data_IF_375239459228
#
_entry.id   IF_375239459228
#
_cell.length_a   1.000
_cell.length_b   1.000
_cell.length_c   1.000
_cell.angle_alpha   90.00
_cell.angle_beta   90.00
_cell.angle_gamma   90.00
#
_symmetry.space_group_name_H-M   'P 1'
#
loop_
_entity.id
_entity.type
_entity.pdbx_description
1 polymer ?
#
# COMPACT_ATOMS: atom_id res chain seq x y z
N UNK A 1 1.15 -64.48 -15.64
CA UNK A 1 2.11 -63.53 -15.17
C UNK A 1 1.55 -61.99 -15.56
N UNK A 2 0.53 -61.80 -15.88
CA UNK A 2 0.03 -60.56 -15.86
C UNK A 2 -0.62 -60.04 -15.02
N UNK A 3 -1.65 -60.67 -14.27
CA UNK A 3 -2.37 -60.17 -13.06
C UNK A 3 -2.13 -59.00 -12.13
N UNK A 4 -1.66 -59.99 -11.45
CA UNK A 4 -0.73 -59.02 -10.02
C UNK A 4 -0.44 -57.94 -10.08
N UNK A 5 0.27 -57.48 -11.77
CA UNK A 5 0.95 -56.26 -11.87
C UNK A 5 -0.13 -55.12 -12.21
N UNK A 6 -1.13 -55.39 -13.08
CA UNK A 6 -2.13 -54.29 -13.64
C UNK A 6 -2.65 -54.13 -11.80
N UNK A 7 -2.99 -54.54 -11.06
CA UNK A 7 -3.69 -54.39 -9.55
C UNK A 7 -2.98 -53.86 -8.86
N UNK A 8 -2.09 -53.40 -9.23
CA UNK A 8 -0.90 -53.16 -7.88
C UNK A 8 -0.73 -51.52 -9.36
N UNK A 9 -0.76 -51.11 -10.50
CA UNK A 9 -0.64 -49.84 -11.35
C UNK A 9 -2.24 -49.41 -11.11
N UNK A 10 -3.05 -49.93 -10.18
CA UNK A 10 -4.49 -49.71 -10.12
C UNK A 10 -4.58 -49.20 -8.61
N UNK A 11 -4.03 -49.91 -8.01
CA UNK A 11 -3.92 -49.47 -6.40
C UNK A 11 -3.12 -47.73 -6.46
N UNK A 12 -1.40 -47.95 -7.50
CA UNK A 12 -1.10 -46.96 -6.89
C UNK A 12 -2.04 -45.26 -7.74
N UNK A 13 -2.48 -45.77 -8.91
CA UNK A 13 -2.88 -45.05 -9.38
C UNK A 13 -4.60 -44.06 -8.66
N UNK A 14 -4.99 -45.41 -7.77
CA UNK A 14 -6.46 -45.12 -7.06
C UNK A 14 -5.50 -43.84 -5.90
N UNK A 15 -4.34 -43.95 -5.21
CA UNK A 15 -3.94 -43.64 -4.09
C UNK A 15 -3.29 -42.25 -4.65
N UNK A 16 -2.62 -42.20 -5.51
CA UNK A 16 -2.14 -40.84 -6.01
C UNK A 16 -3.74 -39.78 -6.52
N UNK A 17 -4.74 -40.51 -6.59
CA UNK A 17 -6.04 -39.58 -6.91
C UNK A 17 -6.87 -39.14 -5.22
N UNK A 18 -6.56 -39.98 -4.31
CA UNK A 18 -6.84 -39.48 -2.89
C UNK A 18 -6.17 -38.24 -2.54
N UNK A 19 -4.43 -38.79 -2.81
CA UNK A 19 -3.82 -37.27 -2.19
C UNK A 19 -3.77 -36.06 -2.98
N UNK A 20 -4.47 -36.48 -4.13
CA UNK A 20 -4.77 -34.99 -4.86
C UNK A 20 -6.40 -34.01 -3.93
N UNK A 21 -7.45 -34.79 -2.68
CA UNK A 21 -8.00 -34.66 -1.93
C UNK A 21 -7.67 -33.71 -0.89
N UNK A 22 -6.60 -34.08 -0.36
CA UNK A 22 -6.28 -33.39 0.99
C UNK A 22 -5.31 -32.02 0.78
N UNK A 23 -5.08 -31.40 -0.18
CA UNK A 23 -5.27 -29.83 -0.32
C UNK A 23 -6.28 -28.91 -0.28
N UNK A 24 -7.39 -29.15 0.76
CA UNK A 24 -8.01 -28.29 0.91
C UNK A 24 -8.28 -26.50 0.88
N UNK A 25 -7.65 -25.97 0.14
CA UNK A 25 -7.28 -24.78 0.01
C UNK A 25 -7.94 -24.18 -1.04
N UNK A 26 -8.28 -23.13 -1.34
CA UNK A 26 -8.63 -22.33 -3.07
C UNK A 26 -7.47 -22.34 -3.09
N UNK A 27 -6.33 -21.83 -4.85
CA UNK A 27 -5.76 -21.41 -4.75
C UNK A 27 -5.90 -19.72 -5.40
N UNK A 28 -7.25 -19.16 -5.62
CA UNK A 28 -7.80 -18.16 -5.88
C UNK A 28 -9.32 -17.61 -5.35
N UNK A 29 -9.64 -16.81 -5.37
CA UNK A 29 -10.53 -15.92 -5.10
C UNK A 29 -11.96 -16.53 -6.43
N UNK A 30 -11.52 -16.56 -7.35
CA UNK A 30 -12.27 -17.30 -8.69
C UNK A 30 -12.66 -18.59 -8.68
N UNK A 31 -11.48 -19.37 -7.94
CA UNK A 31 -11.91 -20.71 -7.55
C UNK A 31 -13.18 -20.92 -6.81
N UNK A 32 -12.65 -20.12 -5.68
CA UNK A 32 -13.75 -20.15 -4.40
C UNK A 32 -15.45 -19.75 -5.02
N UNK A 33 -15.65 -18.58 -5.93
CA UNK A 33 -16.56 -18.27 -6.42
C UNK A 33 -17.17 -19.38 -6.90
N UNK A 34 -15.88 -19.78 -8.13
CA UNK A 34 -16.91 -20.92 -9.05
C UNK A 34 -17.14 -22.08 -8.14
N UNK A 35 -16.84 -23.07 -7.11
CA UNK A 35 -17.41 -23.72 -6.17
C UNK A 35 -18.74 -23.85 -5.67
N UNK A 36 -18.97 -21.95 -5.25
CA UNK A 36 -19.89 -21.69 -4.29
C UNK A 36 -19.20 -21.77 -3.07
N UNK A 37 -18.49 -21.01 -2.59
CA UNK A 37 -17.81 -21.22 -1.59
C UNK A 37 -18.36 -20.25 -0.35
N UNK A 38 -18.58 -20.67 0.88
CA UNK A 38 -19.13 -19.40 1.66
C UNK A 38 -18.37 -19.09 2.45
N UNK A 39 -17.70 -17.50 3.72
CA UNK A 39 -17.09 -18.00 4.75
C UNK A 39 -18.23 -18.19 5.46
N UNK A 40 -17.67 -18.57 6.55
CA UNK A 40 -17.72 -18.91 8.14
C UNK A 40 -18.63 -17.69 8.77
N UNK A 41 -19.26 -18.23 9.63
CA UNK A 41 -19.85 -17.33 10.80
C UNK A 41 -18.61 -16.88 11.73
N UNK A 42 -19.05 -15.22 12.19
CA UNK A 42 -18.28 -14.77 13.10
C UNK A 42 -17.17 -14.09 12.92
N UNK A 43 -16.86 -14.36 11.67
CA UNK A 43 -15.35 -13.20 10.88
C UNK A 43 -16.08 -12.27 10.33
N UNK A 44 -15.05 -10.98 11.06
CA UNK A 44 -14.36 -9.73 10.54
C UNK A 44 -13.13 -9.71 10.25
N UNK A 45 -12.71 -8.89 8.72
CA UNK A 45 -11.45 -9.05 8.23
C UNK A 45 -11.64 -6.92 8.54
N UNK A 46 -10.68 -6.70 9.15
CA UNK A 46 -10.48 -5.24 9.38
C UNK A 46 -11.86 -4.56 10.20
N UNK A 47 -12.31 -5.26 10.74
CA UNK A 47 -13.80 -4.99 11.35
C UNK A 47 -14.50 -4.55 10.70
N UNK A 48 -14.99 -5.22 9.20
CA UNK A 48 -15.46 -5.30 8.15
C UNK A 48 -16.09 -6.93 8.83
N UNK A 49 -17.50 -7.01 8.76
CA UNK A 49 -18.30 -8.41 9.30
C UNK A 49 -18.37 -8.94 7.84
N UNK A 50 -17.46 -9.91 7.12
CA UNK A 50 -17.94 -10.20 6.29
C UNK A 50 -18.48 -11.93 6.57
N UNK A 51 -19.32 -12.25 7.66
CA UNK A 51 -19.61 -13.67 7.72
C UNK A 51 -20.80 -14.13 6.68
N UNK A 52 -20.70 -15.74 6.48
CA UNK A 52 -21.61 -15.82 5.28
C UNK A 52 -21.35 -15.54 4.22
N UNK A 53 -20.50 -14.57 3.30
CA UNK A 53 -20.31 -13.63 2.28
C UNK A 53 -19.69 -14.44 1.54
N UNK A 54 -19.98 -14.69 -0.28
CA UNK A 54 -19.23 -15.43 -1.32
C UNK A 54 -17.84 -14.57 -1.27
N UNK A 55 -16.45 -15.40 -1.50
CA UNK A 55 -15.55 -14.33 -1.76
C UNK A 55 -15.34 -13.29 -2.44
N UNK A 56 -16.45 -13.10 -3.42
CA UNK A 56 -16.28 -12.43 -4.14
C UNK A 56 -17.00 -11.09 -3.42
N UNK A 57 -17.99 -10.97 -2.68
CA UNK A 57 -18.94 -9.96 -1.78
C UNK A 57 -17.92 -9.68 -1.03
N UNK A 58 -17.10 -10.40 -0.16
CA UNK A 58 -16.00 -10.15 0.91
C UNK A 58 -15.22 -9.51 0.32
N UNK A 59 -14.25 -9.39 -0.64
CA UNK A 59 -13.59 -8.70 -1.86
C UNK A 59 -13.87 -7.15 -1.66
N UNK A 60 -15.19 -7.15 -2.56
CA UNK A 60 -15.77 -6.07 -2.38
C UNK A 60 -15.97 -4.86 -1.25
N UNK A 61 -16.46 -5.61 -0.54
CA UNK A 61 -16.68 -5.30 0.87
C UNK A 61 -15.69 -4.80 2.16
N UNK A 62 -14.19 -5.48 1.94
CA UNK A 62 -13.28 -5.06 2.30
C UNK A 62 -12.36 -3.85 1.35
N UNK A 63 -12.08 -3.81 0.68
CA UNK A 63 -11.66 -2.84 -0.45
C UNK A 63 -12.37 -1.77 -0.72
N UNK A 64 -13.60 -1.76 -0.57
CA UNK A 64 -14.41 -0.36 -0.43
C UNK A 64 -14.17 -0.23 1.11
N UNK A 65 -14.43 -0.44 2.40
CA UNK A 65 -13.49 0.21 3.31
C UNK A 65 -12.12 0.44 3.75
N UNK A 66 -11.15 0.22 2.67
CA UNK A 66 -9.53 0.55 2.41
C UNK A 66 -9.44 1.39 2.29
N UNK A 67 -10.34 1.55 1.06
CA UNK A 67 -10.82 3.08 0.13
C UNK A 67 -10.71 4.07 1.09
N UNK A 68 -11.71 3.89 1.40
CA UNK A 68 -12.65 5.05 2.50
C UNK A 68 -11.26 5.33 3.78
N UNK A 69 -11.25 4.41 4.54
CA UNK A 69 -9.64 4.36 5.58
C UNK A 69 -8.67 5.06 4.70
N UNK A 70 -7.99 4.79 3.53
CA UNK A 70 -7.31 5.50 3.37
C UNK A 70 -7.34 7.34 2.72
N UNK A 71 -8.61 7.33 2.09
CA UNK A 71 -9.19 9.21 1.89
C UNK A 71 -8.62 9.49 3.14
N UNK A 72 -9.39 9.38 4.51
CA UNK A 72 -9.03 9.91 6.01
C UNK A 72 -7.39 9.58 6.22
N UNK A 73 -6.60 9.06 5.73
CA UNK A 73 -5.37 8.65 6.20
C UNK A 73 -4.47 10.26 5.47
N UNK A 74 -3.74 10.91 5.81
CA UNK A 74 -2.91 11.87 5.28
C UNK A 74 -1.75 11.55 6.14
N UNK A 75 -0.35 11.92 5.56
CA UNK A 75 1.05 11.92 5.49
C UNK A 75 1.41 12.93 5.42
N UNK A 76 1.60 14.49 6.48
CA UNK A 76 2.22 15.48 6.53
C UNK A 76 3.73 15.61 6.26
N UNK A 77 4.17 15.93 5.12
CA UNK A 77 5.23 16.00 4.36
C UNK A 77 5.99 17.62 4.73
N UNK A 78 7.11 17.79 5.95
CA UNK A 78 7.14 18.82 6.28
C UNK A 78 8.97 19.06 5.62
N UNK A 79 9.00 20.82 4.93
CA UNK A 79 10.56 21.04 4.86
C UNK A 79 10.68 22.45 5.06
N UNK A 80 11.01 23.23 6.33
CA UNK A 80 11.24 24.00 6.52
C UNK A 80 10.19 24.05 7.32
N UNK A 81 9.52 25.24 6.99
CA UNK A 81 8.60 26.19 7.47
C UNK A 81 6.96 25.83 6.43
N UNK A 82 7.73 24.93 5.62
CA UNK A 82 6.40 24.59 4.49
C UNK A 82 6.17 23.06 4.99
N UNK A 83 4.64 22.54 4.37
CA UNK A 83 4.25 21.57 4.82
C UNK A 83 3.28 21.50 3.96
N UNK A 84 2.64 19.92 3.67
CA UNK A 84 2.36 19.98 2.50
C UNK A 84 1.70 18.54 3.06
N UNK A 85 0.35 18.17 2.96
CA UNK A 85 -0.77 16.97 3.23
C UNK A 85 -0.29 16.37 2.13
N UNK A 86 -0.42 14.93 2.52
CA UNK A 86 -0.44 14.09 0.86
C UNK A 86 -1.53 12.79 1.26
N UNK A 87 -2.61 12.78 0.72
CA UNK A 87 -4.15 11.52 1.32
C UNK A 87 -2.85 10.47 0.72
N UNK A 88 -3.07 9.41 1.98
CA UNK A 88 -3.00 8.04 1.60
C UNK A 88 -3.83 7.39 0.03
N UNK A 89 -4.95 7.91 0.02
CA UNK A 89 -5.62 7.43 -1.47
C UNK A 89 -4.47 8.05 -2.69
N UNK A 90 -3.87 8.85 -2.62
CA UNK A 90 -3.00 9.03 -3.82
C UNK A 90 -1.64 8.67 -3.55
N UNK A 91 -1.43 7.85 -2.83
CA UNK A 91 -0.01 6.62 -2.67
C UNK A 91 -0.48 5.49 -3.06
N UNK A 92 0.60 5.04 -3.98
CA UNK A 92 0.58 3.11 -4.65
C UNK A 92 0.55 2.28 -3.76
N UNK A 93 -0.53 2.14 -2.61
CA UNK A 93 -0.93 0.88 -1.85
C UNK A 93 -1.63 0.07 -2.04
N UNK A 94 -1.08 -1.40 -1.57
CA UNK A 94 -1.95 -2.62 -1.91
C UNK A 94 -2.14 -3.26 -1.00
N UNK A 95 -3.22 -3.94 -0.56
CA UNK A 95 -3.85 -4.75 0.51
C UNK A 95 -3.54 -6.19 0.23
N UNK A 96 -2.83 -7.49 1.13
CA UNK A 96 -3.25 -8.27 0.85
C UNK A 96 -4.58 -9.41 1.20
N UNK A 97 -5.39 -8.71 0.98
CA UNK A 97 -6.56 -8.65 0.99
C UNK A 97 -7.18 -10.19 0.56
N UNK A 98 -6.70 -10.59 -0.28
CA UNK A 98 -7.01 -11.56 -1.13
C UNK A 98 -7.13 -12.74 -0.80
N UNK A 99 -5.38 -13.07 -0.03
CA UNK A 99 -4.41 -14.16 0.81
C UNK A 99 -5.15 -14.19 1.92
N UNK A 100 -6.12 -12.82 2.97
CA UNK A 100 -6.57 -13.22 3.90
C UNK A 100 -7.89 -13.55 3.82
N UNK A 101 -8.53 -13.49 2.97
CA UNK A 101 -10.30 -13.99 2.21
C UNK A 101 -9.61 -15.70 1.81
N UNK A 102 -8.64 -16.24 1.46
CA UNK A 102 -8.30 -17.45 1.43
C UNK A 102 -8.36 -18.02 2.71
N UNK A 103 -7.63 -17.42 3.33
CA UNK A 103 -7.23 -17.91 4.94
C UNK A 103 -8.63 -17.90 5.76
N UNK A 104 -9.47 -16.73 5.59
CA UNK A 104 -10.64 -16.99 5.85
C UNK A 104 -11.90 -18.26 5.78
N UNK A 105 -11.59 -18.96 4.23
CA UNK A 105 -12.19 -19.82 3.69
C UNK A 105 -11.69 -20.97 4.66
N UNK A 106 -10.18 -20.89 4.50
CA UNK A 106 -9.40 -22.39 5.12
C UNK A 106 -10.35 -22.64 7.00
N UNK A 107 -10.41 -21.05 7.19
CA UNK A 107 -11.06 -20.85 8.67
C UNK A 107 -12.20 -21.16 9.13
N UNK A 108 -13.21 -21.71 8.11
CA UNK A 108 -14.23 -21.91 8.06
C UNK A 108 -14.32 -23.93 8.12
N UNK A 109 -13.39 -24.37 7.76
CA UNK A 109 -13.22 -25.82 8.08
C UNK A 109 -12.64 -26.31 8.97
N UNK A 110 -11.61 -25.54 9.87
CA UNK A 110 -10.98 -25.81 11.16
C UNK A 110 -11.08 -25.07 12.05
N UNK A 111 -12.19 -23.97 11.91
CA UNK A 111 -12.53 -23.08 13.36
C UNK A 111 -13.91 -23.09 13.66
N UNK A 112 -14.64 -24.03 14.25
CA UNK A 112 -16.11 -23.94 13.80
C UNK A 112 -16.65 -22.84 14.51
N UNK A 113 -18.05 -21.67 14.10
CA UNK A 113 -18.57 -20.83 14.91
C UNK A 113 -18.55 -20.93 16.74
N UNK A 114 -18.92 -22.30 17.24
CA UNK A 114 -18.89 -22.31 18.86
C UNK A 114 -17.25 -21.47 19.35
N UNK A 115 -16.26 -21.93 18.61
CA UNK A 115 -15.56 -21.38 19.04
C UNK A 115 -15.45 -19.61 19.15
N UNK A 116 -16.09 -18.97 19.04
CA UNK A 116 -15.95 -17.83 18.66
C UNK A 116 -15.97 -16.46 17.82
N UNK A 117 -16.16 -15.29 17.44
CA UNK A 117 -15.59 -14.33 16.69
C UNK A 117 -14.32 -14.37 16.35
N UNK A 118 -13.80 -14.38 14.91
CA UNK A 118 -12.58 -14.69 14.67
C UNK A 118 -12.54 -13.30 14.25
N UNK A 119 -11.09 -12.17 14.09
CA UNK A 119 -10.38 -11.06 13.77
C UNK A 119 -9.64 -11.41 12.82
N UNK A 120 -9.69 -11.34 11.49
CA UNK A 120 -8.13 -11.08 11.12
C UNK A 120 -8.01 -9.85 10.25
N UNK A 121 -6.53 -8.95 9.69
CA UNK A 121 -6.53 -8.29 9.62
C UNK A 121 -5.24 -8.34 8.14
N UNK A 122 -5.57 -7.59 7.66
CA UNK A 122 -4.90 -6.82 6.25
C UNK A 122 -3.42 -6.38 6.60
N UNK A 123 -2.29 -6.81 5.57
CA UNK A 123 -1.02 -5.66 5.62
C UNK A 123 -1.15 -4.72 4.55
N UNK A 124 -0.87 -3.92 5.13
CA UNK A 124 -0.43 -2.95 3.74
C UNK A 124 0.46 -2.83 3.19
N UNK A 125 1.08 -2.76 2.29
CA UNK A 125 2.41 -2.62 1.06
C UNK A 125 2.73 -1.59 0.18
N UNK A 126 3.47 -1.13 -0.01
CA UNK A 126 3.85 -0.04 -1.45
C UNK A 126 5.10 -0.75 -2.09
N UNK A 127 5.05 -0.58 -3.66
CA UNK A 127 6.34 -0.62 -3.87
C UNK A 127 7.40 0.28 -3.69
N UNK A 128 8.29 0.87 -3.28
CA UNK A 128 9.55 1.48 -3.17
C UNK A 128 9.51 2.83 -4.73
N UNK A 129 9.48 2.54 -5.92
CA UNK A 129 9.53 2.88 -6.87
C UNK A 129 8.56 3.48 -7.30
N UNK A 130 7.06 3.21 -7.46
CA UNK A 130 6.00 3.56 -7.86
C UNK A 130 6.03 4.52 -6.34
N UNK A 131 6.29 4.72 -5.06
CA UNK A 131 5.85 5.14 -4.07
C UNK A 131 6.52 6.61 -4.85
N UNK A 132 8.03 6.28 -5.07
CA UNK A 132 9.08 7.65 -4.77
C UNK A 132 8.44 8.29 -6.01
N UNK A 133 7.63 7.77 -7.51
CA UNK A 133 7.27 8.63 -7.76
C UNK A 133 6.21 9.34 -7.78
N UNK A 134 5.28 8.68 -7.02
CA UNK A 134 3.85 9.58 -6.69
C UNK A 134 4.80 10.65 -5.56
N UNK A 135 5.56 10.20 -4.79
CA UNK A 135 5.98 11.66 -3.74
C UNK A 135 6.60 12.77 -4.70
N UNK A 136 7.17 12.12 -5.81
CA UNK A 136 8.04 12.97 -6.59
C UNK A 136 6.98 14.13 -7.13
N UNK A 137 6.28 13.73 -7.86
CA UNK A 137 4.85 14.28 -8.39
C UNK A 137 4.21 15.45 -7.13
N UNK A 138 3.55 15.13 -5.90
CA UNK A 138 2.95 15.33 -4.89
C UNK A 138 3.60 16.66 -4.70
N UNK A 139 4.81 15.94 -3.77
CA UNK A 139 5.79 16.68 -3.04
C UNK A 139 6.33 17.92 -4.30
N UNK A 140 6.33 18.22 -5.46
CA UNK A 140 6.94 19.11 -6.26
C UNK A 140 6.88 20.83 -6.15
N UNK A 141 5.97 21.06 -5.51
CA UNK A 141 5.63 22.57 -4.77
C UNK A 141 6.51 22.85 -3.52
N UNK A 142 7.13 21.50 -3.09
CA UNK A 142 8.28 21.89 -2.00
C UNK A 142 9.40 22.43 -2.34
N UNK A 143 9.94 22.23 -3.60
CA UNK A 143 10.96 22.15 -4.36
C UNK A 143 11.54 23.59 -4.51
N UNK A 144 12.71 24.23 -4.69
CA UNK A 144 12.74 25.53 -5.64
C UNK A 144 13.91 25.81 -5.89
N UNK A 145 14.38 25.97 -7.27
CA UNK A 145 15.92 27.20 -7.34
C UNK A 145 16.05 27.78 -7.03
N UNK A 146 17.94 28.39 -6.15
CA UNK A 146 18.04 28.95 -5.64
C UNK A 146 17.85 29.97 -6.31
N UNK A 147 17.38 31.55 -5.82
CA UNK A 147 17.61 33.02 -6.51
C UNK A 147 18.62 33.57 -6.18
N UNK A 148 19.38 33.99 -6.88
CA UNK A 148 20.71 35.32 -6.74
C UNK A 148 19.93 36.63 -6.51
N UNK A 149 20.63 37.25 -5.15
CA UNK A 149 20.27 38.75 -5.19
C UNK A 149 20.61 39.30 -6.91
N UNK A 150 19.92 40.39 -7.02
CA UNK A 150 20.13 40.83 -8.62
C UNK A 150 19.51 42.64 -8.20
N UNK A 151 19.84 43.43 -9.05
CA UNK A 151 19.45 44.54 -9.09
C UNK A 151 18.77 44.90 -10.78
N UNK A 152 17.87 45.30 -10.87
CA UNK A 152 17.37 45.80 -12.39
C UNK A 152 17.16 47.14 -12.55
N UNK A 153 17.02 47.93 -13.66
CA UNK A 153 16.91 49.16 -13.42
C UNK A 153 15.67 49.35 -14.24
N UNK A 154 14.19 49.80 -13.14
CA UNK A 154 13.43 50.09 -13.72
C UNK A 154 12.66 51.75 -14.69
N UNK A 155 12.80 51.77 -15.60
CA UNK A 155 12.68 52.50 -16.61
C UNK A 155 11.56 53.73 -16.54
N UNK A 156 9.89 53.03 -16.20
CA UNK A 156 8.78 53.73 -15.91
C UNK A 156 9.34 54.26 -14.56
N UNK A 157 9.73 53.90 -13.39
CA UNK A 157 9.77 54.70 -12.11
C UNK A 157 11.74 55.25 -12.20
N UNK A 158 12.54 55.16 -13.22
CA UNK A 158 13.31 55.89 -12.47
C UNK A 158 14.46 55.69 -11.75
N UNK A 159 14.39 54.07 -10.96
CA UNK A 159 15.13 53.81 -10.24
C UNK A 159 15.60 51.99 -10.50
N UNK A 160 16.12 51.85 -9.31
CA UNK A 160 16.34 50.59 -9.43
C UNK A 160 15.88 49.21 -8.42
N UNK A 161 15.36 47.95 -8.95
CA UNK A 161 14.78 47.21 -8.42
C UNK A 161 15.54 46.34 -7.66
N UNK A 162 15.24 45.64 -6.65
CA UNK A 162 16.23 44.78 -6.33
C UNK A 162 15.75 43.23 -5.59
N UNK A 163 16.16 41.93 -6.24
CA UNK A 163 15.66 41.39 -6.17
C UNK A 163 16.38 40.38 -4.62
N UNK A 164 16.51 40.03 -3.47
CA UNK A 164 16.42 39.45 -2.38
C UNK A 164 17.40 37.86 -2.43
N UNK A 165 18.40 37.91 -2.40
CA UNK A 165 18.83 36.66 -2.19
C UNK A 165 17.66 35.23 -1.81
N UNK A 166 17.36 34.34 -2.32
CA UNK A 166 16.80 32.98 -2.14
C UNK A 166 17.63 31.74 -2.33
N UNK A 167 17.48 30.99 -0.92
CA UNK A 167 18.34 29.64 -0.54
C UNK A 167 17.25 29.01 -1.56
N UNK A 168 17.85 28.30 -2.50
CA UNK A 168 16.83 26.45 -3.21
C UNK A 168 16.59 25.74 -2.09
N UNK A 169 15.29 24.62 -2.31
CA UNK A 169 15.08 23.73 -1.60
C UNK A 169 15.43 22.45 -2.90
N UNK A 170 15.76 21.43 -2.21
CA UNK A 170 15.89 19.86 -2.92
C UNK A 170 15.57 19.18 -1.87
N UNK A 171 14.39 18.00 -1.98
CA UNK A 171 13.78 16.93 -1.43
C UNK A 171 14.59 15.69 -1.62
N UNK A 172 15.11 15.49 -0.54
CA UNK A 172 15.92 13.73 -0.47
C UNK A 172 14.43 12.62 -0.40
N UNK A 173 14.29 12.36 -2.07
CA UNK A 173 13.22 11.31 -2.29
C UNK A 173 13.10 9.83 -1.69
N UNK A 174 14.81 9.59 -1.81
CA UNK A 174 14.95 8.21 -0.99
C UNK A 174 14.35 8.07 0.28
N UNK A 175 15.06 9.04 1.08
CA UNK A 175 15.00 8.97 2.39
C UNK A 175 13.19 9.08 2.76
N UNK A 176 12.69 10.49 2.55
CA UNK A 176 11.31 10.13 2.29
C UNK A 176 10.00 8.88 2.07
N UNK A 177 10.45 8.55 0.70
CA UNK A 177 10.47 7.53 0.35
C UNK A 177 10.37 5.78 1.68
N UNK A 178 11.41 6.12 2.07
CA UNK A 178 11.94 5.21 3.49
C UNK A 178 10.86 5.52 4.55
N UNK A 179 10.92 6.67 5.04
CA UNK A 179 9.85 7.71 6.22
C UNK A 179 8.86 7.06 5.65
N UNK A 180 8.03 7.14 4.98
CA UNK A 180 6.89 6.67 4.11
C UNK A 180 5.96 5.16 4.10
N UNK A 181 7.11 4.74 3.62
CA UNK A 181 7.25 2.99 3.74
C UNK A 181 7.47 2.33 5.02
N UNK A 182 8.20 3.09 5.89
CA UNK A 182 8.05 2.21 7.09
C UNK A 182 6.68 3.24 7.79
N UNK A 183 6.09 3.94 7.14
CA UNK A 183 4.89 4.56 8.39
C UNK A 183 3.19 3.71 7.65
N UNK A 184 3.74 3.27 6.37
CA UNK A 184 2.25 2.41 5.24
C UNK A 184 2.90 0.92 6.15
N UNK A 185 3.76 0.51 6.58
CA UNK A 185 4.12 -1.06 7.09
C UNK A 185 3.33 -1.12 8.06
N UNK A 186 3.91 0.28 9.23
CA UNK A 186 3.16 0.46 10.42
C UNK A 186 1.69 0.28 10.65
N UNK A 187 1.32 0.69 9.84
CA UNK A 187 -0.52 0.98 9.71
C UNK A 187 -0.88 1.81 10.49
N UNK A 188 -0.05 3.33 10.38
CA UNK A 188 -0.38 4.22 10.82
C UNK A 188 0.18 5.97 9.98
N UNK A 189 -0.99 6.97 10.33
CA UNK A 189 -0.70 7.56 9.34
C UNK A 189 0.47 8.85 10.51
N UNK A 190 0.80 9.60 9.76
CA UNK A 190 2.28 10.28 10.54
C UNK A 190 2.56 11.57 9.91
N UNK A 191 3.10 12.09 10.82
CA UNK A 191 4.66 13.61 10.35
C UNK A 191 5.48 13.16 9.79
N UNK A 192 6.27 13.41 8.58
CA UNK A 192 7.79 13.09 8.42
C UNK A 192 8.35 14.59 7.82
N UNK A 193 9.38 14.20 8.05
CA UNK A 193 10.50 15.55 7.34
C UNK A 193 11.42 14.81 6.76
N UNK A 194 11.68 15.25 5.73
CA UNK A 194 12.52 14.95 4.72
C UNK A 194 13.83 15.40 5.18
N UNK A 195 14.53 14.75 4.99
CA UNK A 195 16.35 15.58 5.10
C UNK A 195 15.98 16.54 3.69
N UNK A 196 16.12 17.90 3.53
CA UNK A 196 16.37 18.90 2.61
C UNK A 196 17.81 19.36 3.21
N UNK A 197 18.62 19.01 1.54
CA UNK A 197 19.76 19.45 1.46
C UNK A 197 19.79 21.05 0.74
N UNK A 198 19.69 21.90 1.33
CA UNK A 198 19.87 23.48 1.01
C UNK A 198 21.28 23.29 -0.23
N UNK A 199 20.94 23.22 -1.64
CA UNK A 199 21.41 23.73 -2.28
C UNK A 199 22.47 24.93 -2.29
N UNK A 200 23.78 24.72 -2.06
CA UNK A 200 24.54 26.05 -1.57
C UNK A 200 24.54 26.85 -2.36
N UNK A 201 24.26 28.26 -2.53
CA UNK A 201 24.59 29.47 -3.60
C UNK A 201 25.64 29.33 -3.74
N UNK A 202 26.57 29.36 -4.85
CA UNK A 202 27.92 29.87 -5.09
C UNK A 202 27.90 31.48 -5.08
N UNK A 203 28.98 31.94 -4.32
CA UNK A 203 28.77 33.27 -3.82
C UNK A 203 29.24 33.90 -5.32
N UNK A 204 28.56 34.61 -5.85
CA UNK A 204 28.82 35.98 -7.25
C UNK A 204 30.58 36.28 -6.61
N UNK A 205 31.60 36.26 -7.36
CA UNK A 205 32.82 36.42 -6.96
C UNK A 205 32.41 38.07 -7.90
N UNK A 206 32.54 39.27 -7.07
CA UNK A 206 32.56 40.07 -8.14
C UNK A 206 33.82 40.54 -9.09
#
# INVERSE_FOLDING_TARGET
FGMKKIFAMFSVLLCCLCCAACSSGYSSIEEAEADGARLGECITIDGVNVSGMSPAEALEAVETAHTEALKALYYTVSAGEDSLDISGSLLPVAFNTREVILEALLLKKYWPAANGARQLHTSMTADNGELKAALEQQSASLQYAPENAGASYDKAKGGFRYTEHREGRSIDFDDLTSQISALITGSSGGSVRPYSKAPRAMPVSM
#
